data_IF_296359883724
#
_entry.id   IF_296359883724
#
_cell.length_a   1.000
_cell.length_b   1.000
_cell.length_c   1.000
_cell.angle_alpha   90.00
_cell.angle_beta   90.00
_cell.angle_gamma   90.00
#
_symmetry.space_group_name_H-M   'P 1'
#
loop_
_entity.id
_entity.type
_entity.pdbx_description
1 polymer ?
#
# COMPACT_ATOMS: atom_id res chain seq x y z
N UNK A 1 55.27 0.56 35.59
CA UNK A 1 55.05 0.60 33.97
C UNK A 1 53.65 0.36 33.73
N UNK A 2 52.79 -0.42 34.24
CA UNK A 2 51.45 -0.69 33.63
C UNK A 2 50.77 0.30 33.69
N UNK A 3 50.74 0.77 35.46
CA UNK A 3 50.34 1.64 35.32
C UNK A 3 49.94 3.49 34.60
N UNK A 4 50.62 3.55 34.41
CA UNK A 4 51.31 4.70 33.53
C UNK A 4 50.57 5.04 32.04
N UNK A 5 50.95 3.47 31.63
CA UNK A 5 49.90 2.99 30.38
C UNK A 5 48.53 3.10 30.45
N UNK A 6 48.01 2.70 31.33
CA UNK A 6 46.27 2.74 31.61
C UNK A 6 45.85 4.45 32.24
N UNK A 7 46.73 5.15 32.30
CA UNK A 7 46.33 6.70 32.38
C UNK A 7 46.40 7.17 31.11
N UNK A 8 47.60 7.14 30.82
CA UNK A 8 47.75 7.71 28.99
C UNK A 8 46.57 7.25 27.78
N UNK A 9 46.20 6.06 28.38
CA UNK A 9 44.76 5.53 27.92
C UNK A 9 43.66 6.29 27.97
N UNK A 10 43.31 6.06 29.45
CA UNK A 10 42.67 6.60 29.59
C UNK A 10 42.49 8.16 29.45
N UNK A 11 43.34 9.28 29.75
CA UNK A 11 44.00 10.81 29.61
C UNK A 11 43.22 10.93 27.65
N UNK A 12 43.77 10.33 26.61
CA UNK A 12 43.72 9.70 25.26
C UNK A 12 41.99 9.90 25.20
N UNK A 13 41.28 8.79 26.00
CA UNK A 13 40.07 8.33 25.72
C UNK A 13 39.26 9.95 26.18
N UNK A 14 39.80 10.48 27.15
CA UNK A 14 38.75 11.36 27.77
C UNK A 14 39.25 13.26 26.97
N UNK A 15 40.36 12.53 26.75
CA UNK A 15 40.74 14.28 25.46
C UNK A 15 39.82 14.42 24.14
N UNK A 16 39.90 12.87 23.64
CA UNK A 16 39.20 12.59 22.15
C UNK A 16 37.69 12.95 22.70
N UNK A 17 37.05 12.76 23.32
CA UNK A 17 35.39 12.57 24.06
C UNK A 17 35.10 14.27 24.26
N UNK A 18 36.30 14.90 24.94
CA UNK A 18 36.05 16.30 25.23
C UNK A 18 35.81 17.36 24.33
N UNK A 19 37.19 16.98 23.49
CA UNK A 19 37.32 18.02 22.39
C UNK A 19 36.61 17.86 21.41
N UNK A 20 35.87 16.70 20.98
CA UNK A 20 34.83 16.27 19.97
C UNK A 20 33.58 17.06 20.42
N UNK A 21 33.35 17.05 22.01
CA UNK A 21 31.82 17.31 22.17
C UNK A 21 32.02 18.81 22.20
N UNK A 22 33.08 19.99 22.62
CA UNK A 22 33.35 21.15 22.12
C UNK A 22 32.96 21.34 20.72
N UNK A 23 34.28 20.94 19.62
CA UNK A 23 33.92 21.45 18.34
C UNK A 23 32.52 21.17 18.16
N UNK A 24 31.78 19.92 18.17
CA UNK A 24 30.34 19.60 17.90
C UNK A 24 29.74 20.90 18.31
N UNK A 25 29.75 21.53 19.44
CA UNK A 25 28.85 22.57 20.07
C UNK A 25 29.04 23.82 19.49
N UNK A 26 30.58 24.06 18.81
CA UNK A 26 30.83 25.40 18.43
C UNK A 26 30.55 25.47 17.21
N UNK A 27 30.82 23.81 16.10
CA UNK A 27 30.09 24.09 15.14
C UNK A 27 28.22 23.98 14.76
N UNK A 28 27.91 23.48 15.58
CA UNK A 28 26.26 22.86 15.39
C UNK A 28 25.65 23.94 15.97
N UNK A 29 26.09 24.44 17.35
CA UNK A 29 25.15 25.55 17.55
C UNK A 29 25.21 26.98 18.24
N UNK A 30 26.16 27.04 17.15
CA UNK A 30 26.98 28.81 16.81
C UNK A 30 25.81 29.64 16.87
N UNK A 31 24.66 29.25 15.81
CA UNK A 31 23.31 30.26 16.06
C UNK A 31 22.82 30.60 17.59
N UNK A 32 22.86 29.67 18.54
CA UNK A 32 22.09 29.75 19.52
C UNK A 32 23.13 30.23 20.80
N UNK A 33 24.13 30.05 21.22
CA UNK A 33 24.89 30.06 21.82
C UNK A 33 25.35 31.59 21.95
N UNK A 34 25.39 32.31 23.44
CA UNK A 34 25.96 33.67 23.83
C UNK A 34 27.38 33.65 23.08
N UNK A 35 27.84 34.97 22.87
CA UNK A 35 29.11 35.21 22.63
C UNK A 35 30.58 34.95 24.15
N UNK A 36 29.29 35.19 25.32
CA UNK A 36 30.71 35.04 26.41
C UNK A 36 30.65 33.20 26.51
N UNK A 37 29.43 32.60 26.15
CA UNK A 37 29.74 30.96 26.49
C UNK A 37 30.45 30.72 24.95
N UNK A 38 30.73 31.04 23.60
CA UNK A 38 31.34 30.51 23.02
C UNK A 38 32.81 30.75 22.94
N UNK A 39 33.00 32.08 23.73
CA UNK A 39 34.46 32.56 24.30
C UNK A 39 35.20 31.68 24.89
N UNK A 40 34.14 30.89 25.80
CA UNK A 40 34.67 29.92 26.98
C UNK A 40 34.91 28.60 26.45
N UNK A 41 33.62 28.10 25.47
CA UNK A 41 34.17 27.02 24.67
C UNK A 41 35.39 27.02 23.90
N UNK A 42 35.59 28.25 23.25
CA UNK A 42 36.64 28.23 22.68
C UNK A 42 38.03 28.18 23.28
N UNK A 43 38.25 28.87 24.45
CA UNK A 43 39.15 29.18 25.12
C UNK A 43 39.33 27.00 26.22
N UNK A 44 38.42 26.49 26.57
CA UNK A 44 38.02 24.93 26.66
C UNK A 44 38.83 24.55 25.53
N UNK A 45 38.30 24.31 24.00
CA UNK A 45 38.72 23.86 23.31
C UNK A 45 40.59 24.23 22.93
N UNK A 46 40.60 25.19 23.10
CA UNK A 46 42.22 26.03 23.11
C UNK A 46 43.04 24.82 24.34
N UNK A 47 42.63 24.86 25.30
CA UNK A 47 43.54 24.21 26.36
C UNK A 47 43.11 23.01 25.91
N UNK A 48 42.01 21.96 25.59
CA UNK A 48 41.85 20.56 25.20
C UNK A 48 43.07 20.02 24.26
N UNK A 49 43.23 21.11 23.07
CA UNK A 49 44.12 20.84 22.09
C UNK A 49 45.85 20.92 22.79
N UNK A 50 45.96 21.79 23.46
CA UNK A 50 47.26 21.71 24.28
C UNK A 50 47.50 20.83 24.87
N UNK A 51 47.00 20.46 25.62
CA UNK A 51 47.12 18.64 26.16
C UNK A 51 46.92 18.08 25.81
N UNK A 52 45.93 17.71 24.64
CA UNK A 52 46.28 16.46 23.48
C UNK A 52 47.69 16.51 22.81
N UNK A 53 48.04 17.77 22.68
CA UNK A 53 49.68 17.66 22.20
C UNK A 53 50.78 17.33 23.27
N UNK A 54 50.42 17.13 24.21
CA UNK A 54 51.48 17.18 25.30
C UNK A 54 51.25 15.64 25.62
N UNK A 55 50.13 14.79 25.53
CA UNK A 55 49.62 13.86 25.98
C UNK A 55 50.37 13.27 27.66
N UNK A 56 50.66 14.20 28.44
CA UNK A 56 50.94 14.04 29.45
C UNK A 56 49.93 13.08 30.90
N UNK A 57 50.50 11.86 31.68
CA UNK A 57 49.48 11.78 32.11
C UNK A 57 49.43 12.69 34.04
N UNK A 58 50.41 13.39 34.16
CA UNK A 58 49.91 14.74 35.25
C UNK A 58 49.09 15.52 34.60
N UNK A 59 48.44 16.01 33.35
CA UNK A 59 47.49 16.54 33.66
C UNK A 59 45.71 16.02 33.43
N UNK A 60 45.76 14.80 33.82
CA UNK A 60 44.54 14.33 34.05
C UNK A 60 43.69 14.72 34.67
N UNK A 61 43.69 15.66 35.79
CA UNK A 61 43.23 16.30 36.87
C UNK A 61 42.85 17.26 35.90
N UNK A 62 43.76 18.40 35.26
CA UNK A 62 43.40 19.69 34.30
C UNK A 62 42.46 19.20 33.19
N UNK A 63 42.64 18.28 32.94
CA UNK A 63 41.87 17.49 31.75
C UNK A 63 40.11 17.30 32.46
N UNK A 64 40.36 17.01 33.23
CA UNK A 64 38.70 16.48 34.17
C UNK A 64 38.01 18.10 34.21
N UNK A 65 39.31 19.29 35.29
CA UNK A 65 38.96 20.25 34.84
C UNK A 65 38.24 21.00 33.91
N UNK A 66 38.62 20.89 33.06
CA UNK A 66 38.12 21.51 31.68
C UNK A 66 36.98 20.46 31.86
N UNK A 67 36.91 19.39 31.83
CA UNK A 67 35.60 18.64 31.75
C UNK A 67 34.23 18.67 32.32
N UNK A 68 34.47 19.48 33.77
CA UNK A 68 33.93 19.50 34.48
C UNK A 68 33.39 21.24 34.29
N UNK A 69 34.23 22.06 33.78
CA UNK A 69 33.90 23.32 33.04
C UNK A 69 32.99 23.36 31.65
N UNK A 70 33.34 22.57 31.02
CA UNK A 70 32.36 21.87 29.45
C UNK A 70 31.10 21.89 30.57
N UNK A 71 30.82 21.00 31.55
CA UNK A 71 29.38 20.06 32.32
C UNK A 71 28.77 21.08 32.51
N UNK A 72 29.32 22.44 32.95
CA UNK A 72 28.77 23.54 33.83
C UNK A 72 28.48 24.26 33.00
N UNK A 73 29.15 25.11 31.79
CA UNK A 73 28.15 25.72 30.82
C UNK A 73 26.95 24.60 29.82
N UNK A 74 26.96 23.38 29.59
CA UNK A 74 26.49 22.28 28.75
C UNK A 74 26.13 21.29 29.77
N UNK A 75 24.98 21.34 30.65
CA UNK A 75 24.87 19.83 31.53
C UNK A 75 24.31 19.05 30.59
N UNK A 76 25.22 17.66 30.46
CA UNK A 76 24.80 16.17 29.55
C UNK A 76 23.19 15.84 29.62
N UNK A 77 22.33 16.46 30.88
CA UNK A 77 21.32 16.16 30.59
C UNK A 77 20.39 17.42 30.80
N UNK A 78 20.39 18.42 29.42
CA UNK A 78 19.55 19.18 29.23
C UNK A 78 18.17 18.63 28.28
N UNK A 79 17.36 18.96 29.15
CA UNK A 79 15.85 18.23 28.97
C UNK A 79 15.14 18.72 27.79
N UNK A 80 15.73 19.99 27.89
CA UNK A 80 14.68 21.26 26.68
C UNK A 80 15.55 21.28 25.53
N UNK A 81 16.44 20.77 25.50
CA UNK A 81 17.67 20.40 24.51
C UNK A 81 16.86 18.94 23.43
N UNK A 82 17.46 18.32 24.19
CA UNK A 82 17.42 16.92 23.73
C UNK A 82 15.70 17.05 22.89
N UNK A 83 14.30 16.96 23.70
CA UNK A 83 13.26 17.53 22.79
C UNK A 83 13.52 18.79 21.50
N UNK A 84 13.77 19.25 21.57
CA UNK A 84 14.65 20.15 20.17
C UNK A 84 14.95 18.97 19.49
N UNK A 85 16.25 18.79 19.39
CA UNK A 85 17.28 17.74 18.30
C UNK A 85 16.15 16.42 18.06
N UNK A 86 15.05 16.04 19.01
CA UNK A 86 14.20 15.08 18.70
C UNK A 86 12.93 16.16 17.32
N UNK A 87 12.24 16.86 17.77
CA UNK A 87 11.55 17.67 17.22
C UNK A 87 12.67 18.00 15.66
N UNK A 88 13.54 18.68 15.61
CA UNK A 88 13.91 19.17 14.45
C UNK A 88 14.23 17.72 13.55
N UNK A 89 14.59 16.49 14.15
CA UNK A 89 14.71 15.43 13.36
C UNK A 89 13.04 14.91 13.04
N UNK A 90 12.37 15.24 13.61
CA UNK A 90 11.02 14.76 13.47
C UNK A 90 10.55 15.38 12.47
N UNK A 91 10.62 16.70 12.14
CA UNK A 91 10.08 17.75 11.54
C UNK A 91 10.91 16.95 9.78
N UNK A 92 12.55 17.07 10.04
CA UNK A 92 13.13 16.96 8.72
C UNK A 92 12.44 15.37 8.24
N UNK A 93 12.47 14.53 8.90
CA UNK A 93 11.81 13.08 8.83
C UNK A 93 10.60 13.36 7.87
N UNK A 94 9.38 13.91 8.44
CA UNK A 94 7.86 14.36 8.26
C UNK A 94 8.23 15.13 7.26
N UNK A 95 9.16 15.67 6.73
CA UNK A 95 9.21 16.37 5.57
C UNK A 95 9.80 16.06 4.12
N UNK A 96 10.68 14.85 4.33
CA UNK A 96 11.43 13.99 3.58
C UNK A 96 10.42 13.07 3.69
N UNK A 97 9.48 12.55 4.21
CA UNK A 97 8.58 11.50 4.01
C UNK A 97 7.06 12.32 3.38
N UNK A 98 6.80 13.66 3.78
CA UNK A 98 6.00 14.38 3.42
C UNK A 98 6.49 14.32 1.35
N UNK A 99 7.62 14.75 1.24
CA UNK A 99 8.01 14.91 0.00
C UNK A 99 8.26 13.52 -0.67
N UNK A 100 8.54 12.95 -0.44
CA UNK A 100 8.50 11.17 -0.84
C UNK A 100 6.64 10.49 -1.07
N UNK A 101 6.10 11.15 -0.63
CA UNK A 101 4.46 10.80 -0.66
C UNK A 101 3.95 11.89 -1.34
N UNK A 102 4.62 13.24 -1.84
CA UNK A 102 3.95 13.95 -2.20
C UNK A 102 4.16 13.71 -4.00
N UNK A 103 5.59 13.67 -4.24
CA UNK A 103 6.38 13.40 -5.06
C UNK A 103 6.41 12.04 -5.89
N UNK A 104 6.85 11.15 -5.26
CA UNK A 104 6.93 9.68 -6.04
C UNK A 104 6.15 8.46 -5.44
N UNK A 105 5.61 8.31 -4.22
CA UNK A 105 4.63 7.11 -3.83
C UNK A 105 3.27 7.49 -3.13
N UNK A 106 2.17 7.11 -3.68
CA UNK A 106 1.28 7.12 -2.93
C UNK A 106 0.46 5.67 -2.21
N UNK A 107 0.24 5.37 -1.10
CA UNK A 107 -0.42 3.96 -0.82
C UNK A 107 -2.02 3.86 -1.06
N UNK A 108 -2.61 3.28 -1.18
CA UNK A 108 -4.02 2.49 -1.62
C UNK A 108 -4.19 1.31 -1.27
N UNK A 109 -5.13 1.49 -0.75
CA UNK A 109 -6.06 0.14 -0.54
C UNK A 109 -7.01 -0.54 -1.65
N UNK A 110 -7.08 -1.65 -1.91
CA UNK A 110 -7.71 -2.01 -3.27
C UNK A 110 -8.95 -2.42 -3.01
N UNK A 111 -10.65 -2.26 -2.74
CA UNK A 111 -11.65 -2.43 -2.16
C UNK A 111 -12.49 -3.34 -2.69
N UNK A 112 -12.12 -3.79 -3.89
CA UNK A 112 -12.89 -4.33 -5.18
C UNK A 112 -11.80 -5.38 -5.69
N UNK A 113 -12.34 -6.94 -6.36
CA UNK A 113 -12.62 -7.80 -6.86
C UNK A 113 -11.58 -7.61 -8.42
N UNK A 114 -12.29 -6.43 -8.98
CA UNK A 114 -12.11 -5.81 -10.30
C UNK A 114 -10.79 -6.56 -11.00
N UNK A 115 -9.55 -6.40 -10.63
CA UNK A 115 -8.41 -7.35 -11.01
C UNK A 115 -7.94 -8.39 -10.57
N UNK A 116 -8.90 -9.19 -10.10
CA UNK A 116 -8.17 -10.65 -9.76
C UNK A 116 -8.90 -11.38 -10.87
N UNK A 117 -7.61 -12.23 -11.39
CA UNK A 117 -6.78 -12.84 -10.23
C UNK A 117 -5.40 -12.21 -10.07
N UNK A 118 -5.36 -10.95 -10.38
CA UNK A 118 -3.57 -10.37 -10.85
C UNK A 118 -3.69 -9.54 -9.39
N UNK A 119 -4.65 -8.97 -9.01
CA UNK A 119 -4.77 -8.12 -7.63
C UNK A 119 -5.78 -8.62 -6.97
N UNK A 120 -5.93 -8.66 -5.89
CA UNK A 120 -6.64 -8.78 -5.11
C UNK A 120 -7.49 -7.73 -4.30
N UNK A 121 -8.74 -7.77 -4.52
CA UNK A 121 -9.49 -6.70 -3.43
C UNK A 121 -9.89 -7.31 -2.11
N UNK A 122 -10.74 -6.42 -1.33
CA UNK A 122 -11.57 -6.81 0.01
C UNK A 122 -12.17 -8.36 -0.32
N UNK A 123 -12.00 -10.01 0.14
CA UNK A 123 -12.42 -11.06 -0.33
C UNK A 123 -12.67 -11.62 0.91
N UNK A 124 -13.54 -12.10 1.04
CA UNK A 124 -13.52 -13.81 1.80
C UNK A 124 -12.24 -14.96 1.44
N UNK A 125 -11.86 -15.50 2.87
CA UNK A 125 -10.79 -16.42 2.44
C UNK A 125 -11.62 -17.72 3.04
N UNK A 126 -12.25 -18.47 2.52
CA UNK A 126 -12.50 -19.83 3.19
C UNK A 126 -11.20 -20.92 3.97
N UNK A 127 -11.92 -21.10 5.10
CA UNK A 127 -10.73 -21.65 6.15
C UNK A 127 -10.20 -23.35 5.56
N UNK A 128 -11.37 -24.08 4.55
CA UNK A 128 -11.19 -25.03 4.56
C UNK A 128 -10.11 -25.06 3.19
N UNK A 129 -10.64 -24.17 2.10
CA UNK A 129 -9.78 -24.08 1.15
C UNK A 129 -8.66 -23.56 1.26
N UNK A 130 -8.47 -22.80 2.05
CA UNK A 130 -7.17 -22.20 2.01
C UNK A 130 -5.79 -23.29 3.38
N UNK A 131 -6.35 -23.94 4.22
CA UNK A 131 -5.18 -24.93 4.76
C UNK A 131 -4.52 -25.65 4.05
N UNK A 132 -4.29 -26.00 2.91
CA UNK A 132 -3.81 -26.37 2.31
C UNK A 132 -2.39 -25.17 1.52
N UNK A 133 -3.21 -24.32 1.57
CA UNK A 133 -1.69 -23.08 0.46
C UNK A 133 -1.17 -22.19 1.30
N UNK A 134 -1.47 -22.15 2.77
CA UNK A 134 -1.29 -21.30 3.94
C UNK A 134 -0.02 -22.05 5.16
N UNK A 135 0.89 -21.37 4.57
CA UNK A 135 2.38 -22.05 5.42
C UNK A 135 2.28 -21.13 6.62
N UNK A 136 2.86 -21.95 7.89
CA UNK A 136 3.34 -21.64 9.29
C UNK A 136 3.21 -20.14 9.59
N UNK A 137 4.12 -19.67 8.71
CA UNK A 137 4.53 -17.99 8.57
C UNK A 137 2.98 -17.18 8.53
N UNK A 138 2.83 -17.17 7.38
CA UNK A 138 1.47 -16.78 6.82
C UNK A 138 0.28 -17.13 7.71
N UNK A 139 0.57 -18.15 8.33
CA UNK A 139 -0.70 -18.61 9.04
C UNK A 139 -0.81 -18.24 10.66
N UNK A 140 0.43 -17.53 11.06
CA UNK A 140 0.83 -17.28 11.92
C UNK A 140 0.62 -15.51 12.02
N UNK A 141 0.72 -14.85 10.92
CA UNK A 141 0.79 -13.38 11.09
C UNK A 141 -0.87 -13.22 10.24
N UNK A 142 -1.73 -14.58 9.88
CA UNK A 142 -2.46 -14.22 9.46
C UNK A 142 -3.96 -12.79 10.27
N UNK A 143 -3.92 -13.58 11.68
CA UNK A 143 -4.87 -12.72 12.72
C UNK A 143 -4.13 -10.72 12.03
N UNK A 144 -2.95 -10.72 11.79
CA UNK A 144 -2.95 -9.27 11.26
C UNK A 144 -3.15 -8.79 10.15
N UNK A 145 -3.34 -9.74 9.21
CA UNK A 145 -3.86 -9.56 7.94
C UNK A 145 -5.91 -9.57 7.22
N UNK A 146 -6.50 -10.23 8.42
CA UNK A 146 -7.30 -10.70 7.91
C UNK A 146 -8.84 -10.56 9.13
N UNK A 147 -9.61 -10.28 9.04
CA UNK A 147 -10.81 -10.73 10.11
C UNK A 147 -11.21 -11.57 10.34
N UNK A 148 -11.02 -12.77 11.28
CA UNK A 148 -11.93 -13.54 11.33
C UNK A 148 -13.43 -14.18 10.91
N UNK A 149 -13.83 -14.65 10.29
CA UNK A 149 -15.63 -14.67 10.01
C UNK A 149 -15.93 -16.21 9.89
N UNK A 150 -16.64 -15.97 11.33
CA UNK A 150 -17.23 -17.25 11.61
C UNK A 150 -18.66 -17.45 12.49
N UNK A 151 -19.81 -17.96 11.49
CA UNK A 151 -21.19 -17.97 11.98
C UNK A 151 -21.18 -19.29 12.11
N UNK A 152 -21.82 -19.91 13.00
CA UNK A 152 -22.76 -21.17 13.25
C UNK A 152 -24.21 -20.34 13.83
N UNK A 153 -25.21 -21.09 12.86
CA UNK A 153 -26.50 -20.80 13.06
C UNK A 153 -26.84 -21.64 14.45
N UNK A 154 -27.73 -20.37 14.89
CA UNK A 154 -28.70 -20.75 16.48
C UNK A 154 -29.39 -21.74 15.73
N UNK A 155 -30.65 -21.53 15.48
CA UNK A 155 -32.17 -21.35 15.23
C UNK A 155 -32.04 -21.71 13.53
N UNK A 156 -33.22 -22.88 13.05
CA UNK A 156 -33.83 -22.47 11.74
C UNK A 156 -34.53 -21.83 11.23
N UNK A 157 -33.59 -20.61 10.14
CA UNK A 157 -34.98 -19.65 9.47
C UNK A 157 -34.07 -18.99 8.37
N UNK A 158 -34.89 -18.53 7.92
CA UNK A 158 -34.73 -17.81 6.46
C UNK A 158 -33.35 -16.51 6.90
N UNK A 159 -32.37 -16.79 5.73
CA UNK A 159 -31.51 -15.29 5.88
C UNK A 159 -32.14 -14.12 5.21
N UNK A 160 -32.71 -13.41 5.98
CA UNK A 160 -32.53 -11.77 5.77
C UNK A 160 -31.81 -11.11 5.34
N UNK A 161 -32.91 -10.62 4.09
CA UNK A 161 -32.46 -9.44 2.74
C UNK A 161 -32.28 -8.12 3.69
N UNK A 162 -32.31 -7.98 4.81
CA UNK A 162 -32.04 -6.89 5.54
C UNK A 162 -30.98 -7.26 6.66
N UNK A 163 -29.84 -6.29 5.97
CA UNK A 163 -29.03 -5.92 6.82
C UNK A 163 -28.56 -4.55 7.06
N UNK A 164 -27.17 -4.18 8.18
CA UNK A 164 -27.12 -3.49 8.92
C UNK A 164 -25.19 -3.09 8.78
N UNK A 165 -25.13 -2.03 8.05
CA UNK A 165 -23.43 -2.19 7.89
C UNK A 165 -23.23 -1.20 9.33
N UNK A 166 -22.07 -1.16 10.19
CA UNK A 166 -21.80 -0.20 11.05
C UNK A 166 -20.29 -0.57 10.92
N UNK A 167 -19.64 1.09 11.10
CA UNK A 167 -18.38 0.93 11.57
C UNK A 167 -18.23 0.32 13.04
N UNK A 168 -16.74 -0.93 13.16
CA UNK A 168 -16.89 -1.39 14.50
C UNK A 168 -15.63 -0.33 15.22
N UNK A 169 -14.92 0.23 14.41
CA UNK A 169 -13.70 1.21 14.84
C UNK A 169 -13.16 1.94 13.56
N UNK A 170 -12.30 3.03 13.78
CA UNK A 170 -11.83 3.73 12.82
C UNK A 170 -11.80 3.04 11.59
N UNK A 171 -10.90 1.78 11.80
CA UNK A 171 -10.13 1.11 10.40
C UNK A 171 -10.98 -0.09 9.77
N UNK A 172 -12.01 -0.73 10.44
CA UNK A 172 -13.06 -1.57 10.54
C UNK A 172 -14.39 -1.56 10.05
N UNK A 173 -15.22 -2.33 9.41
CA UNK A 173 -16.75 -2.56 9.52
C UNK A 173 -17.11 -4.02 9.43
N UNK A 174 -18.26 -4.10 10.44
CA UNK A 174 -19.03 -5.05 10.23
C UNK A 174 -20.22 -4.72 9.89
N UNK A 175 -20.89 -6.42 9.29
CA UNK A 175 -22.15 -6.29 8.94
C UNK A 175 -23.08 -6.76 9.39
N UNK A 176 -23.79 -6.72 10.04
CA UNK A 176 -24.80 -7.44 10.95
C UNK A 176 -26.35 -7.69 10.18
N UNK A 177 -26.76 -8.79 10.21
CA UNK A 177 -27.63 -9.69 9.59
C UNK A 177 -28.59 -10.91 10.66
N UNK A 178 -29.83 -11.16 9.62
CA UNK A 178 -30.54 -12.26 10.81
C UNK A 178 -30.57 -13.23 9.80
N UNK A 179 -30.46 -14.85 10.95
CA UNK A 179 -31.34 -15.82 10.59
C UNK A 179 -32.35 -16.48 11.13
N UNK A 180 -33.38 -16.29 10.87
CA UNK A 180 -34.61 -16.64 11.70
C UNK A 180 -34.72 -15.16 12.87
N UNK A 181 -34.64 -15.43 13.79
CA UNK A 181 -34.60 -14.37 14.91
C UNK A 181 -33.60 -14.16 15.40
N UNK A 182 -32.28 -14.80 15.05
CA UNK A 182 -31.32 -14.38 15.90
C UNK A 182 -30.09 -13.17 14.82
N UNK A 183 -29.74 -12.65 15.20
CA UNK A 183 -28.41 -11.30 14.80
C UNK A 183 -27.04 -12.16 15.01
N UNK A 184 -26.98 -12.04 13.64
CA UNK A 184 -25.55 -12.04 13.78
C UNK A 184 -24.26 -10.71 13.36
N UNK A 185 -23.35 -11.29 13.31
CA UNK A 185 -22.28 -10.23 12.89
C UNK A 185 -21.15 -10.52 12.15
N UNK A 186 -20.68 -10.21 11.11
CA UNK A 186 -19.40 -10.61 9.98
C UNK A 186 -18.43 -9.30 9.66
N UNK A 187 -17.29 -9.49 9.87
CA UNK A 187 -16.73 -8.38 9.25
C UNK A 187 -16.76 -8.25 7.72
N UNK A 188 -16.60 -6.95 7.22
CA UNK A 188 -16.87 -6.29 5.76
C UNK A 188 -17.94 -5.37 6.09
N UNK A 189 -18.28 -4.83 5.04
CA UNK A 189 -18.84 -3.18 4.47
C UNK A 189 -20.24 -4.06 4.36
N UNK A 190 -20.80 -4.93 3.59
CA UNK A 190 -21.59 -5.12 3.40
C UNK A 190 -22.11 -6.59 3.22
N UNK A 191 -23.26 -7.48 3.49
CA UNK A 191 -24.02 -8.69 3.10
C UNK A 191 -23.82 -8.92 1.69
N UNK A 192 -24.32 -8.55 1.19
CA UNK A 192 -24.84 -8.80 -0.47
C UNK A 192 -23.01 -8.94 -0.87
N UNK A 193 -22.34 -7.71 -0.07
CA UNK A 193 -21.01 -8.16 -1.05
C UNK A 193 -20.25 -9.63 -0.52
N UNK A 194 -20.51 -9.94 0.78
CA UNK A 194 -19.74 -10.99 1.65
C UNK A 194 -20.60 -12.27 0.81
N UNK A 195 -21.83 -12.59 1.12
CA UNK A 195 -22.23 -13.09 0.18
C UNK A 195 -21.61 -14.20 -0.88
N UNK A 196 -20.90 -13.10 -2.00
CA UNK A 196 -20.65 -13.40 -3.54
C UNK A 196 -19.37 -14.38 -3.47
N UNK A 197 -18.76 -14.29 -1.79
CA UNK A 197 -17.18 -14.68 -1.74
C UNK A 197 -17.33 -16.17 -0.63
N UNK A 198 -18.68 -16.59 -0.40
CA UNK A 198 -18.96 -17.70 0.24
C UNK A 198 -19.18 -18.89 -0.38
N UNK A 199 -19.16 -19.85 -0.30
CA UNK A 199 -18.81 -21.36 -1.51
C UNK A 199 -20.68 -21.74 -1.42
N UNK A 200 -21.51 -21.10 -1.15
CA UNK A 200 -23.18 -21.60 -1.30
C UNK A 200 -23.82 -21.01 -0.39
N UNK A 201 -24.38 -19.86 -0.66
CA UNK A 201 -25.16 -18.90 0.46
C UNK A 201 -26.52 -19.33 -0.12
N UNK A 202 -27.56 -19.77 1.14
CA UNK A 202 -28.70 -20.39 0.72
C UNK A 202 -29.51 -19.04 1.47
N UNK A 203 -31.07 -19.52 0.84
CA UNK A 203 -31.94 -19.06 1.29
C UNK A 203 -32.60 -19.15 2.73
N UNK A 204 -32.31 -20.45 3.18
CA UNK A 204 -32.44 -21.07 4.24
C UNK A 204 -31.60 -21.77 4.67
N UNK A 205 -31.18 -21.37 6.57
CA UNK A 205 -30.59 -22.18 6.95
C UNK A 205 -30.90 -23.22 8.61
N UNK A 206 -30.47 -24.15 8.61
CA UNK A 206 -30.71 -24.84 9.55
C UNK A 206 -30.15 -24.59 11.10
N UNK A 207 -30.62 -25.20 12.69
CA UNK A 207 -29.79 -25.06 13.53
C UNK A 207 -28.35 -25.87 13.47
N UNK A 208 -27.29 -25.55 13.66
CA UNK A 208 -25.99 -25.83 13.63
C UNK A 208 -25.46 -25.90 12.21
N UNK A 209 -25.80 -25.47 11.32
CA UNK A 209 -25.31 -25.37 10.33
C UNK A 209 -24.26 -24.08 10.36
N UNK A 210 -23.32 -24.41 9.05
CA UNK A 210 -21.81 -23.18 9.42
C UNK A 210 -22.68 -22.19 7.85
N UNK A 211 -22.92 -21.51 8.49
CA UNK A 211 -22.98 -19.53 7.28
C UNK A 211 -21.91 -19.75 6.34
N UNK A 212 -20.43 -19.27 7.61
CA UNK A 212 -19.43 -18.89 7.22
C UNK A 212 -18.48 -19.51 8.20
N UNK A 213 -16.67 -20.19 7.43
CA UNK A 213 -16.00 -20.22 8.59
C UNK A 213 -14.59 -20.11 7.62
N UNK A 214 -14.43 -18.87 8.11
CA UNK A 214 -13.52 -18.33 7.43
C UNK A 214 -12.84 -17.20 7.75
N UNK A 215 -12.02 -16.17 7.45
CA UNK A 215 -11.49 -14.86 7.57
C UNK A 215 -11.51 -14.04 6.05
N UNK A 216 -12.00 -12.72 6.50
CA UNK A 216 -12.33 -11.39 5.37
C UNK A 216 -10.99 -10.67 5.11
N UNK A 217 -10.28 -11.02 4.36
CA UNK A 217 -8.68 -10.05 3.87
C UNK A 217 -9.36 -8.80 3.76
N UNK A 218 -8.22 -7.83 4.49
CA UNK A 218 -8.27 -6.67 4.02
C UNK A 218 -7.79 -6.48 2.02
N UNK A 219 -7.01 -7.30 1.24
CA UNK A 219 -7.21 -7.55 -0.25
C UNK A 219 -5.59 -6.53 -0.13
N UNK A 220 -5.12 -6.67 -1.34
CA UNK A 220 -3.85 -5.87 -1.59
C UNK A 220 -3.90 -4.21 -1.46
N UNK A 221 -2.80 -4.10 -0.76
CA UNK A 221 -2.42 -2.55 -0.68
C UNK A 221 -1.09 -2.43 -1.25
N UNK A 222 -1.07 -1.17 -2.25
CA UNK A 222 -0.29 -0.76 -3.22
C UNK A 222 0.17 0.54 -3.07
N UNK A 223 1.58 0.38 -3.23
CA UNK A 223 2.18 1.79 -3.22
C UNK A 223 1.79 2.49 -5.41
N UNK A 224 1.46 3.13 -5.27
CA UNK A 224 0.99 3.74 -6.73
C UNK A 224 2.45 4.82 -6.97
N UNK A 225 3.30 5.03 -8.08
CA UNK A 225 3.92 5.74 -8.29
C UNK A 225 3.58 6.55 -9.17
N UNK A 226 3.86 8.04 -9.13
CA UNK A 226 3.46 9.22 -10.07
C UNK A 226 4.90 9.30 -10.59
N UNK A 227 6.26 9.66 -10.75
CA UNK A 227 7.51 10.21 -11.04
C UNK A 227 8.07 9.35 -12.71
N UNK A 228 7.12 8.29 -12.69
CA UNK A 228 7.97 7.23 -13.98
C UNK A 228 6.78 8.19 -15.27
N UNK A 229 5.80 8.79 -15.09
CA UNK A 229 4.83 9.41 -16.12
C UNK A 229 5.73 10.42 -16.42
N UNK A 230 6.79 11.14 -16.16
CA UNK A 230 7.51 12.36 -16.38
C UNK A 230 8.12 11.55 -17.40
N UNK A 231 8.78 10.50 -17.27
CA UNK A 231 10.00 9.86 -18.23
C UNK A 231 9.66 8.65 -18.97
N UNK A 232 8.32 7.96 -19.06
CA UNK A 232 8.05 7.31 -19.91
C UNK A 232 6.19 7.37 -20.10
N UNK A 233 6.03 6.84 -21.97
CA UNK A 233 4.59 6.78 -22.07
C UNK A 233 4.14 5.62 -20.93
N UNK A 234 2.60 5.90 -21.05
CA UNK A 234 1.94 4.63 -20.33
C UNK A 234 2.02 3.45 -22.03
N UNK A 235 2.79 2.31 -21.31
CA UNK A 235 2.10 0.81 -22.23
C UNK A 235 0.86 0.20 -21.96
N UNK A 236 0.55 -0.12 -23.26
CA UNK A 236 -0.44 -1.95 -22.48
C UNK A 236 -0.14 -3.12 -22.09
N UNK A 237 -0.92 -3.31 -21.00
CA UNK A 237 -0.58 -3.59 -19.70
C UNK A 237 -0.40 -3.66 -19.01
N UNK A 238 0.02 -1.98 -18.49
CA UNK A 238 0.44 -1.20 -17.26
C UNK A 238 -0.82 -1.31 -16.33
N UNK A 239 -0.62 -1.45 -15.40
CA UNK A 239 -1.58 -1.01 -13.74
C UNK A 239 -2.07 0.08 -13.73
N UNK A 240 -2.83 0.86 -13.96
CA UNK A 240 -2.85 2.04 -13.46
C UNK A 240 -4.00 2.55 -12.72
N UNK A 241 -3.76 3.71 -11.74
CA UNK A 241 -4.61 4.14 -10.56
C UNK A 241 -4.52 6.21 -11.46
N UNK A 242 -6.25 5.71 -11.51
CA UNK A 242 -6.54 7.15 -12.39
C UNK A 242 -8.19 7.98 -11.23
N UNK A 243 -8.14 8.97 -10.99
CA UNK A 243 -9.80 9.25 -10.77
C UNK A 243 -10.57 9.55 -11.63
N UNK A 244 -11.66 9.41 -10.95
CA UNK A 244 -12.79 9.38 -12.19
C UNK A 244 -13.78 10.76 -12.22
N UNK A 245 -13.27 11.88 -11.80
CA UNK A 245 -13.48 12.95 -12.18
C UNK A 245 -13.63 13.73 -13.11
N UNK A 246 -15.54 14.24 -13.45
CA UNK A 246 -15.58 14.22 -14.99
C UNK A 246 -15.50 12.79 -16.00
N UNK A 247 -15.53 11.48 -15.25
CA UNK A 247 -15.84 10.62 -16.32
C UNK A 247 -17.55 10.17 -15.80
N UNK A 248 -18.25 9.99 -16.65
CA UNK A 248 -19.66 9.10 -16.70
C UNK A 248 -19.77 8.09 -16.16
N UNK A 249 -20.21 7.43 -15.45
CA UNK A 249 -20.54 6.48 -14.29
C UNK A 249 -22.12 6.47 -13.94
N UNK A 250 -22.59 5.30 -14.68
CA UNK A 250 -24.07 5.05 -14.30
C UNK A 250 -24.10 4.67 -12.67
N UNK A 251 -22.76 4.82 -11.99
CA UNK A 251 -22.73 4.40 -10.66
C UNK A 251 -22.04 5.28 -9.97
N UNK A 252 -21.64 6.56 -10.52
CA UNK A 252 -20.72 7.48 -9.67
C UNK A 252 -21.43 8.07 -8.81
N UNK A 253 -21.02 8.75 -7.60
CA UNK A 253 -21.50 9.52 -6.32
C UNK A 253 -20.37 10.60 -6.85
N UNK A 254 -21.11 12.00 -6.54
CA UNK A 254 -20.35 13.26 -6.58
C UNK A 254 -19.38 13.52 -5.67
N UNK A 255 -17.60 13.42 -6.35
CA UNK A 255 -16.48 14.15 -5.54
C UNK A 255 -15.41 13.20 -5.98
N UNK A 256 -15.28 12.25 -7.34
CA UNK A 256 -13.80 12.26 -7.91
C UNK A 256 -13.33 11.14 -6.82
N UNK A 257 -13.68 10.00 -7.59
CA UNK A 257 -12.67 8.55 -7.01
C UNK A 257 -11.76 7.92 -7.61
N UNK A 258 -11.09 7.41 -6.29
CA UNK A 258 -9.68 6.72 -7.36
C UNK A 258 -9.96 5.39 -7.39
N UNK A 259 -10.19 4.91 -9.23
CA UNK A 259 -10.31 3.27 -9.77
C UNK A 259 -8.46 2.64 -9.90
N UNK A 260 -8.07 1.60 -9.67
CA UNK A 260 -7.38 0.79 -10.70
C UNK A 260 -7.83 -0.32 -11.57
N UNK A 261 -7.02 -0.07 -12.82
CA UNK A 261 -7.55 -0.69 -13.71
C UNK A 261 -6.11 -1.74 -14.88
N UNK A 262 -6.27 -2.27 -15.57
CA UNK A 262 -5.62 -2.60 -16.73
C UNK A 262 -5.46 -1.67 -17.91
N UNK A 263 -4.82 -0.76 -18.08
CA UNK A 263 -4.71 -0.26 -19.52
C UNK A 263 -4.48 -0.94 -20.68
N UNK A 264 -5.54 -1.12 -21.22
CA UNK A 264 -5.50 -1.85 -22.77
C UNK A 264 -5.41 -0.83 -24.25
N UNK A 265 -5.98 0.14 -23.84
CA UNK A 265 -5.63 0.93 -25.05
C UNK A 265 -4.93 2.10 -25.09
N UNK A 266 -3.82 2.53 -26.29
CA UNK A 266 -3.28 3.90 -26.13
C UNK A 266 -3.98 5.10 -26.89
N UNK A 267 -3.87 6.13 -27.49
CA UNK A 267 -4.52 7.00 -28.11
C UNK A 267 -4.73 6.26 -29.16
N UNK A 268 -5.53 6.63 -30.11
CA UNK A 268 -5.64 6.37 -31.47
C UNK A 268 -5.69 4.37 -31.84
N UNK A 269 -5.70 3.88 -31.01
CA UNK A 269 -5.88 2.11 -30.62
C UNK A 269 -7.14 2.00 -30.72
N UNK A 270 -7.41 0.78 -32.06
CA UNK A 270 -9.06 0.09 -31.82
C UNK A 270 -9.27 -0.81 -31.16
N UNK A 271 -10.45 -1.11 -30.25
CA UNK A 271 -10.55 -2.47 -29.39
C UNK A 271 -11.31 -3.28 -29.93
N UNK A 272 -11.36 -4.38 -29.76
CA UNK A 272 -12.50 -5.40 -30.19
C UNK A 272 -12.21 -6.57 -29.08
N UNK A 273 -13.64 -7.27 -28.54
CA UNK A 273 -13.56 -8.18 -27.86
C UNK A 273 -14.10 -9.49 -29.08
N UNK A 274 -13.38 -10.45 -29.36
CA UNK A 274 -13.66 -11.62 -29.83
C UNK A 274 -13.50 -12.55 -29.24
N UNK A 275 -14.41 -13.98 -29.08
CA UNK A 275 -14.20 -14.93 -28.75
C UNK A 275 -13.56 -14.76 -26.86
N UNK A 276 -14.13 -14.63 -26.25
CA UNK A 276 -13.62 -13.41 -24.96
C UNK A 276 -11.59 -13.25 -25.07
N UNK A 277 -11.21 -12.68 -26.40
CA UNK A 277 -10.19 -12.67 -26.22
C UNK A 277 -10.48 -11.05 -27.05
N UNK A 278 -9.42 -10.02 -25.96
CA UNK A 278 -9.04 -8.43 -25.99
C UNK A 278 -8.72 -8.65 -27.92
N UNK A 279 -8.96 -7.88 -28.63
CA UNK A 279 -8.21 -7.50 -29.76
C UNK A 279 -8.22 -6.31 -29.65
N UNK A 280 -6.60 -5.76 -30.13
CA UNK A 280 -6.34 -4.77 -30.54
C UNK A 280 -5.45 -4.17 -31.81
N UNK A 281 -5.96 -3.58 -32.32
CA UNK A 281 -5.71 -2.87 -33.88
C UNK A 281 -5.08 -1.61 -33.22
N UNK A 282 -3.13 -1.19 -33.27
CA UNK A 282 -2.60 0.00 -33.08
C UNK A 282 -2.66 0.97 -34.01
N UNK A 283 -2.84 2.31 -33.45
CA UNK A 283 -3.07 3.44 -34.43
C UNK A 283 -2.12 3.26 -35.44
N UNK A 284 -2.84 3.24 -37.17
CA UNK A 284 -2.47 2.84 -37.97
C UNK A 284 -1.98 1.55 -38.43
N UNK A 285 -1.83 0.80 -37.57
CA UNK A 285 -1.90 -0.55 -38.13
C UNK A 285 -3.16 -1.17 -39.02
N UNK A 286 -3.26 -2.48 -40.03
CA UNK A 286 -4.26 -2.84 -41.01
C UNK A 286 -5.06 -3.97 -39.58
N UNK A 287 -4.31 -4.59 -39.30
CA UNK A 287 -4.89 -6.20 -38.41
C UNK A 287 -5.31 -5.88 -36.97
N UNK A 288 -5.75 -6.45 -36.22
CA UNK A 288 -5.83 -6.42 -35.29
C UNK A 288 -5.40 -7.84 -34.30
N UNK A 289 -4.49 -7.43 -33.64
CA UNK A 289 -3.75 -8.89 -32.74
C UNK A 289 -4.33 -8.59 -31.52
N UNK A 290 -4.26 -10.18 -30.87
CA UNK A 290 -4.57 -10.78 -29.32
C UNK A 290 -3.68 -9.68 -28.69
N UNK A 291 -3.37 -8.97 -27.22
CA UNK A 291 -3.60 -8.59 -26.57
C UNK A 291 -2.53 -8.67 -25.69
N UNK A 292 -2.25 -10.23 -25.70
CA UNK A 292 -0.97 -10.73 -25.33
C UNK A 292 -0.10 -10.79 -26.22
N UNK A 293 0.36 -9.81 -27.78
CA UNK A 293 1.19 -9.86 -28.27
C UNK A 293 1.95 -8.36 -28.08
N UNK A 294 1.32 -7.78 -27.10
CA UNK A 294 1.40 -6.50 -26.61
C UNK A 294 2.12 -6.63 -25.57
N UNK A 295 2.24 -7.08 -24.74
CA UNK A 295 2.70 -7.25 -23.54
C UNK A 295 2.79 -8.43 -22.39
N UNK A 296 3.42 -8.67 -22.06
CA UNK A 296 3.51 -10.11 -20.94
C UNK A 296 2.77 -10.55 -19.78
N UNK A 297 2.36 -8.97 -19.42
CA UNK A 297 0.82 -8.72 -18.65
C UNK A 297 -0.18 -9.70 -19.27
N UNK A 298 -0.38 -9.75 -20.59
CA UNK A 298 -1.61 -10.28 -20.98
C UNK A 298 -1.22 -11.58 -20.99
N UNK A 299 -0.06 -11.76 -21.72
CA UNK A 299 0.00 -13.59 -21.23
C UNK A 299 -0.44 -14.42 -20.58
N UNK A 300 0.02 -13.50 -19.51
CA UNK A 300 -0.09 -14.37 -18.10
C UNK A 300 -1.72 -14.23 -17.65
N UNK A 301 -2.27 -12.82 -18.05
CA UNK A 301 -3.65 -13.24 -18.13
C UNK A 301 -4.42 -14.24 -18.43
N UNK A 302 -4.36 -13.90 -19.39
CA UNK A 302 -4.76 -15.40 -20.83
C UNK A 302 -4.07 -16.97 -20.74
N UNK A 303 -3.49 -16.91 -19.35
CA UNK A 303 -3.22 -18.43 -19.10
C UNK A 303 -4.05 -19.15 -18.61
N UNK A 304 -5.22 -18.32 -18.58
CA UNK A 304 -6.30 -18.96 -17.94
C UNK A 304 -6.51 -19.28 -16.55
N UNK A 305 -5.07 -19.35 -15.87
CA UNK A 305 -5.01 -19.50 -14.62
C UNK A 305 -5.29 -18.72 -13.41
N UNK A 306 -5.36 -19.00 -12.39
CA UNK A 306 -6.74 -18.64 -11.23
C UNK A 306 -8.23 -18.10 -11.67
N UNK A 307 -8.62 -18.81 -12.46
CA UNK A 307 -9.98 -19.15 -12.89
C UNK A 307 -10.29 -17.98 -13.75
N UNK A 308 -9.82 -16.74 -14.54
CA UNK A 308 -9.73 -15.75 -15.42
C UNK A 308 -10.40 -16.52 -16.85
N UNK A 309 -11.23 -16.47 -17.17
CA UNK A 309 -12.50 -16.80 -18.28
C UNK A 309 -11.97 -16.22 -19.94
N UNK A 310 -11.33 -14.93 -19.38
CA UNK A 310 -10.86 -14.11 -20.51
C UNK A 310 -11.63 -12.89 -20.41
N UNK A 311 -11.76 -12.00 -21.51
CA UNK A 311 -12.52 -10.51 -21.80
C UNK A 311 -14.02 -10.90 -22.28
N UNK A 312 -14.82 -10.62 -21.04
CA UNK A 312 -16.48 -10.60 -21.58
C UNK A 312 -17.13 -9.38 -22.61
N UNK A 313 -17.46 -9.31 -23.65
CA UNK A 313 -17.66 -8.57 -24.81
C UNK A 313 -18.90 -8.17 -23.78
N UNK A 314 -19.25 -6.57 -23.29
CA UNK A 314 -20.57 -6.03 -23.13
C UNK A 314 -20.32 -4.52 -23.40
N UNK A 315 -21.31 -3.65 -23.02
CA UNK A 315 -21.01 -2.44 -22.88
C UNK A 315 -20.54 -1.54 -24.11
N UNK A 316 -19.56 -0.61 -23.84
CA UNK A 316 -18.75 -0.12 -25.75
C UNK A 316 -18.23 -1.19 -26.24
N UNK A 317 -17.86 -2.43 -25.68
CA UNK A 317 -17.11 -3.34 -26.49
C UNK A 317 -18.36 -4.47 -26.69
N UNK A 318 -19.30 -4.76 -26.72
CA UNK A 318 -20.29 -5.67 -26.91
C UNK A 318 -20.03 -6.14 -28.20
N UNK A 319 -20.70 -7.83 -28.53
CA UNK A 319 -20.34 -8.51 -29.50
C UNK A 319 -20.21 -8.28 -30.90
N UNK A 320 -19.06 -7.74 -31.84
CA UNK A 320 -19.40 -7.13 -32.89
C UNK A 320 -19.20 -5.60 -32.88
N UNK A 321 -18.52 -5.54 -31.99
CA UNK A 321 -18.62 -3.56 -31.64
C UNK A 321 -17.35 -3.63 -31.41
N UNK A 322 -16.66 -2.41 -32.42
CA UNK A 322 -15.24 -1.86 -32.21
C UNK A 322 -15.11 -0.77 -31.70
N UNK A 323 -14.18 -0.13 -31.01
CA UNK A 323 -14.09 0.97 -30.22
C UNK A 323 -12.38 1.54 -30.40
N UNK A 324 -12.91 2.81 -30.74
CA UNK A 324 -11.38 3.68 -31.49
C UNK A 324 -11.25 4.46 -30.12
N UNK A 325 -10.15 4.44 -29.64
CA UNK A 325 -9.67 5.03 -28.19
C UNK A 325 -9.42 6.94 -28.87
N UNK A 326 -10.29 7.66 -28.34
CA UNK A 326 -9.48 9.10 -28.49
C UNK A 326 -8.24 9.76 -28.19
N UNK A 327 -7.27 10.76 -29.12
CA UNK A 327 -6.36 10.93 -29.06
C UNK A 327 -6.40 11.73 -27.21
N UNK A 328 -5.13 11.93 -26.72
CA UNK A 328 -5.56 12.27 -25.16
C UNK A 328 -5.86 11.31 -24.43
N UNK A 329 -6.46 10.24 -24.55
CA UNK A 329 -7.43 9.48 -23.51
C UNK A 329 -6.99 8.07 -24.17
N UNK A 330 -7.28 7.33 -22.81
CA UNK A 330 -6.67 5.92 -22.53
C UNK A 330 -8.06 4.98 -22.12
N UNK A 331 -8.08 3.82 -22.63
CA UNK A 331 -9.12 2.23 -22.27
C UNK A 331 -8.42 1.37 -21.51
N UNK A 332 -9.20 1.11 -20.11
CA UNK A 332 -9.00 0.39 -18.95
C UNK A 332 -10.06 -0.80 -19.06
N UNK A 333 -9.34 -1.71 -18.88
CA UNK A 333 -10.35 -3.11 -18.28
C UNK A 333 -10.08 -3.86 -16.80
N UNK A 334 -11.03 -4.25 -15.84
CA UNK A 334 -10.72 -5.00 -14.82
C UNK A 334 -10.07 -6.21 -15.24
N UNK A 335 -9.29 -6.95 -15.03
CA UNK A 335 -9.12 -8.51 -15.00
C UNK A 335 -9.96 -9.37 -14.66
N UNK A 336 -10.60 -8.97 -13.86
CA UNK A 336 -12.00 -9.39 -13.55
C UNK A 336 -12.84 -9.31 -14.49
N UNK A 337 -13.28 -9.68 -15.46
CA UNK A 337 -14.42 -9.30 -16.49
C UNK A 337 -15.55 -9.10 -15.90
N UNK A 338 -15.98 -9.99 -15.50
CA UNK A 338 -17.46 -10.29 -15.26
C UNK A 338 -17.69 -9.20 -13.75
N UNK A 339 -16.89 -8.92 -13.01
CA UNK A 339 -17.36 -7.79 -11.46
C UNK A 339 -16.35 -7.19 -11.54
N UNK A 340 -16.27 -6.47 -13.16
CA UNK A 340 -15.12 -4.91 -13.00
C UNK A 340 -16.45 -4.04 -13.51
N UNK A 341 -16.27 -2.63 -13.32
CA UNK A 341 -16.86 -1.47 -13.96
C UNK A 341 -15.97 -0.67 -14.21
N UNK A 342 -15.74 -0.72 -15.24
CA UNK A 342 -14.73 -0.45 -16.48
C UNK A 342 -14.63 0.16 -17.78
N UNK A 343 -14.07 0.62 -18.65
CA UNK A 343 -14.08 1.08 -19.88
C UNK A 343 -15.79 0.85 -20.53
N UNK A 344 -15.95 -0.61 -20.72
CA UNK A 344 -16.89 -1.10 -21.45
C UNK A 344 -18.34 -0.30 -20.69
N UNK A 345 -18.09 -0.14 -19.59
CA UNK A 345 -19.00 1.26 -18.86
C UNK A 345 -19.62 2.31 -18.85
N UNK A 346 -18.41 3.19 -18.85
CA UNK A 346 -17.96 4.60 -18.36
C UNK A 346 -16.73 4.87 -20.04
N UNK A 347 -16.78 4.51 -20.36
CA UNK A 347 -15.77 5.04 -21.41
C UNK A 347 -14.38 4.86 -21.27
N UNK A 348 -13.36 6.32 -22.00
CA UNK A 348 -12.14 6.62 -21.70
C UNK A 348 -11.78 7.73 -20.61
N UNK A 349 -10.51 6.99 -20.31
CA UNK A 349 -9.71 7.98 -19.24
C UNK A 349 -9.20 8.58 -19.43
N UNK A 350 -9.04 10.11 -19.53
CA UNK A 350 -8.50 11.48 -20.05
C UNK A 350 -6.84 11.49 -19.64
N UNK A 351 -6.12 11.87 -20.14
CA UNK A 351 -4.63 12.01 -19.57
C UNK A 351 -4.23 12.60 -18.31
N UNK A 352 -5.33 13.77 -18.02
CA UNK A 352 -5.22 14.62 -16.69
C UNK A 352 -6.00 13.79 -15.61
N UNK A 353 -6.65 12.41 -16.07
CA UNK A 353 -6.83 12.02 -14.90
C UNK A 353 -6.51 10.88 -14.09
N UNK A 354 -4.72 10.26 -14.77
CA UNK A 354 -3.97 9.54 -14.86
C UNK A 354 -3.22 9.82 -13.55
N UNK A 355 -3.55 9.12 -12.16
CA UNK A 355 -2.76 9.65 -10.94
C UNK A 355 -1.52 8.98 -11.39
N UNK A 356 -1.00 7.60 -11.18
CA UNK A 356 0.31 7.13 -11.40
C UNK A 356 0.36 5.55 -11.65
N UNK A 357 1.24 4.82 -11.53
CA UNK A 357 1.52 3.11 -11.62
C UNK A 357 1.32 2.36 -10.60
N UNK A 358 0.58 1.27 -10.50
CA UNK A 358 0.57 0.13 -9.32
C UNK A 358 1.86 -0.68 -9.32
N UNK A 359 3.12 -0.07 -8.68
CA UNK A 359 4.35 -0.43 -8.82
C UNK A 359 4.67 -1.60 -7.84
N UNK A 360 3.89 -1.79 -6.19
CA UNK A 360 4.26 -2.45 -5.49
C UNK A 360 3.31 -3.05 -4.55
N UNK A 361 3.03 -4.31 -3.90
CA UNK A 361 1.97 -4.60 -2.78
C UNK A 361 3.01 -4.94 -1.87
N UNK A 362 2.74 -3.72 -1.00
CA UNK A 362 3.09 -4.04 0.43
C UNK A 362 2.61 -4.38 1.27
N UNK A 363 1.80 -4.96 1.58
CA UNK A 363 0.65 -5.54 2.61
C UNK A 363 -0.70 -6.18 1.37
N UNK A 364 -1.14 -7.38 2.08
CA UNK A 364 -0.38 -8.31 2.69
C UNK A 364 1.08 -9.23 2.96
N UNK A 365 1.56 -9.64 3.53
CA UNK A 365 2.89 -10.00 3.14
C UNK A 365 2.39 -11.48 3.16
N UNK A 366 2.66 -12.10 1.97
CA UNK A 366 2.15 -13.06 0.70
C UNK A 366 3.35 -13.37 0.12
N UNK A 367 2.87 -14.53 -0.69
CA UNK A 367 3.18 -14.65 -2.12
C UNK A 367 3.54 -13.52 -3.03
N UNK A 368 2.43 -12.58 -2.69
CA UNK A 368 2.00 -11.68 -3.64
C UNK A 368 3.26 -10.21 -3.37
N UNK A 369 3.18 -10.14 -2.20
CA UNK A 369 4.62 -9.04 -1.91
C UNK A 369 5.53 -9.18 -2.65
N UNK A 370 6.20 -7.31 -2.60
CA UNK A 370 6.90 -7.53 -4.00
C UNK A 370 6.13 -6.67 -4.95
N UNK A 371 6.67 -6.46 -5.80
CA UNK A 371 6.29 -5.59 -7.39
C UNK A 371 5.22 -6.35 -8.07
N UNK A 372 4.27 -5.28 -8.65
CA UNK A 372 2.87 -5.44 -8.95
C UNK A 372 2.70 -6.69 -10.38
N UNK A 373 1.83 -7.46 -10.28
CA UNK A 373 2.12 -8.37 -11.97
C UNK A 373 3.21 -9.43 -12.08
N UNK A 374 4.16 -9.41 -10.99
CA UNK A 374 5.26 -10.45 -11.52
C UNK A 374 4.85 -11.64 -11.09
N UNK A 375 3.98 -12.15 -10.04
CA UNK A 375 3.45 -13.59 -10.18
C UNK A 375 2.58 -13.92 -10.74
N UNK A 376 2.29 -15.14 -11.48
CA UNK A 376 1.24 -15.31 -11.98
C UNK A 376 0.22 -15.65 -11.27
N UNK A 377 -1.08 -15.96 -11.46
CA UNK A 377 -2.25 -16.53 -10.84
C UNK A 377 -2.03 -17.88 -10.05
N UNK A 378 -3.08 -18.55 -9.10
CA UNK A 378 -2.71 -19.52 -8.62
C UNK A 378 -3.41 -20.71 -9.32
N UNK A 379 -2.81 -21.72 -9.88
CA UNK A 379 -3.62 -22.74 -10.28
C UNK A 379 -4.93 -23.33 -9.71
N UNK A 380 -5.37 -22.41 -8.46
CA UNK A 380 -6.62 -23.05 -8.04
C UNK A 380 -7.21 -21.53 -8.39
N UNK A 381 -8.75 -22.41 -8.83
CA UNK A 381 -9.98 -20.83 -8.99
C UNK A 381 -9.44 -20.10 -7.74
N UNK A 382 -8.94 -18.77 -7.90
CA UNK A 382 -9.58 -17.94 -6.87
C UNK A 382 -10.69 -17.81 -6.84
N UNK A 383 -11.63 -17.89 -5.21
CA UNK A 383 -12.62 -17.31 -5.07
C UNK A 383 -13.06 -16.19 -5.83
N UNK A 384 -13.94 -16.71 -7.01
CA UNK A 384 -14.57 -15.48 -8.00
C UNK A 384 -15.92 -15.78 -7.30
N UNK A 385 -16.37 -14.24 -7.49
CA UNK A 385 -18.01 -14.06 -7.23
C UNK A 385 -18.77 -14.73 -8.72
N UNK A 386 -19.83 -15.65 -8.34
CA UNK A 386 -20.75 -15.75 -9.22
C UNK A 386 -21.99 -15.30 -9.46
N UNK A 387 -22.26 -13.85 -9.95
CA UNK A 387 -22.92 -12.97 -10.49
C UNK A 387 -24.39 -12.49 -9.17
N UNK A 388 -25.43 -11.41 -9.28
CA UNK A 388 -25.13 -10.35 -10.37
C UNK A 388 -25.08 -9.21 -8.82
N UNK A 389 -23.74 -7.52 -9.44
CA UNK A 389 -24.81 -6.65 -9.17
C UNK A 389 -24.47 -5.91 -7.78
N UNK A 390 -23.68 -5.69 -7.38
CA UNK A 390 -23.19 -4.12 -6.74
C UNK A 390 -21.47 -3.54 -6.37
N UNK A 391 -20.97 -2.47 -6.65
CA UNK A 391 -19.67 -2.65 -6.29
C UNK A 391 -19.49 -1.57 -5.59
N UNK A 392 -18.50 -2.61 -4.64
CA UNK A 392 -17.77 -1.34 -3.15
C UNK A 392 -17.65 0.01 -3.83
N UNK A 393 -17.54 0.94 -2.92
CA UNK A 393 -16.75 2.16 -3.04
C UNK A 393 -15.44 2.34 -3.19
N UNK A 394 -15.24 3.10 -3.86
CA UNK A 394 -13.28 2.83 -4.98
C UNK A 394 -12.42 3.02 -3.69
N UNK A 395 -11.33 2.74 -3.95
CA UNK A 395 -10.15 2.65 -3.29
C UNK A 395 -10.22 4.25 -2.89
N UNK A 396 -9.58 3.76 -1.25
CA UNK A 396 -9.52 4.81 -0.52
C UNK A 396 -7.51 4.80 -0.16
N UNK A 397 -7.56 6.46 0.25
CA UNK A 397 -6.60 7.18 0.27
C UNK A 397 -5.86 6.11 1.54
N UNK A 398 -4.80 5.70 2.49
CA UNK A 398 -4.69 5.45 3.59
C UNK A 398 -3.73 6.27 4.01
#
# INVERSE_FOLDING_TARGET
MFRKLIQKRKLKKQLKELLNSAVYRLDCDDDILDDKTKAELQAIRSELKQYSSRCNPADLEAVSACGSRLERLMPKNDLPRRSRNFLDVLVVACTVAGGIRALYIQPFRIPTSSMQPTLFGIHYIDRAASKPFLGPLTRAVMPLQALVAKVRVKDDGLLSTQYQMRSKNIISTVSDFHIGNNLYTVPGDYLAQILRYLPNPKPFYRSGEIFCDGWLSTGDHVFVERFSLFFRPFKRGDVIVFNTENISSPTQPRGGYYYIKRLVGLPGDTLQISDNILMIRPKGEKDFRPAWEFSDAFKKIYSLQGGYQGHKADGLLALGGELTVPEGHYFALGDNTNFSLDGRNWGFIPRRNMVGLAVMIFWPVSRRWGIVDTKAPLDTPTVMPSEPFFQPPAMSMQ
#
